data_IF_892228416624
#
_entry.id   IF_892228416624
#
_cell.length_a   1.000
_cell.length_b   1.000
_cell.length_c   1.000
_cell.angle_alpha   90.00
_cell.angle_beta   90.00
_cell.angle_gamma   90.00
#
_symmetry.space_group_name_H-M   'P 1'
#
loop_
_entity.id
_entity.type
_entity.pdbx_description
1 polymer ?
#
# COMPACT_ATOMS: atom_id res chain seq x y z
N UNK A 1 -10.40 -5.52 -11.53
CA UNK A 1 -10.49 -4.28 -10.40
C UNK A 1 -9.55 -4.44 -9.53
N UNK A 2 -9.21 -3.44 -8.81
CA UNK A 2 -8.64 -3.29 -7.71
C UNK A 2 -9.12 -4.05 -6.68
N UNK A 3 -8.00 -5.32 -5.94
CA UNK A 3 -8.13 -5.93 -4.34
C UNK A 3 -7.68 -4.97 -3.47
N UNK A 4 -8.04 -3.70 -3.36
CA UNK A 4 -7.36 -2.94 -2.60
C UNK A 4 -8.71 -1.54 -2.37
N UNK A 5 -8.43 -0.91 -1.15
CA UNK A 5 -9.14 -0.11 -1.26
C UNK A 5 -7.48 1.28 -0.45
N UNK A 6 -8.06 2.03 -1.03
CA UNK A 6 -7.81 3.25 -0.79
C UNK A 6 -8.29 4.31 -0.15
N UNK A 7 -7.73 4.36 1.23
CA UNK A 7 -8.47 5.52 2.73
C UNK A 7 -8.98 7.16 1.75
N UNK A 8 -9.11 7.57 1.59
CA UNK A 8 -9.68 9.03 1.07
C UNK A 8 -8.37 9.43 1.15
N UNK A 9 -7.44 9.75 2.44
CA UNK A 9 -6.61 10.63 2.81
C UNK A 9 -5.19 10.43 1.86
N UNK A 10 -4.94 8.97 1.73
CA UNK A 10 -4.29 8.31 0.77
C UNK A 10 -4.52 8.37 -0.56
N UNK A 11 -5.58 8.17 -1.13
CA UNK A 11 -5.87 8.88 -2.14
C UNK A 11 -5.55 10.36 -2.82
N UNK A 12 -6.00 11.27 -1.69
CA UNK A 12 -5.68 12.21 -2.27
C UNK A 12 -3.92 12.76 -2.21
N UNK A 13 -3.44 12.12 -1.61
CA UNK A 13 -1.89 12.00 -0.91
C UNK A 13 -1.52 11.73 -2.30
N UNK A 14 -2.08 10.30 -2.90
CA UNK A 14 -1.50 9.62 -4.08
C UNK A 14 -1.59 10.82 -5.46
N UNK A 15 -2.83 11.44 -5.66
CA UNK A 15 -2.93 12.50 -6.67
C UNK A 15 -2.12 13.72 -6.50
N UNK A 16 -1.80 13.89 -5.52
CA UNK A 16 -0.57 15.17 -5.67
C UNK A 16 0.74 14.65 -5.56
N UNK A 17 0.93 13.40 -5.34
CA UNK A 17 2.69 13.22 -5.58
C UNK A 17 2.85 13.59 -7.27
N UNK A 18 4.33 13.27 -7.63
CA UNK A 18 5.06 13.15 -8.83
C UNK A 18 4.33 11.99 -9.57
N UNK A 19 4.20 12.44 -10.90
CA UNK A 19 3.79 10.88 -11.82
C UNK A 19 4.21 9.55 -11.46
N UNK A 20 6.06 9.72 -11.73
CA UNK A 20 6.17 8.83 -11.35
C UNK A 20 6.28 8.58 -9.78
N UNK A 21 6.25 8.60 -8.87
CA UNK A 21 6.12 8.35 -7.86
C UNK A 21 4.74 7.80 -7.47
N UNK A 22 3.53 7.98 -7.80
CA UNK A 22 2.22 7.52 -8.18
C UNK A 22 2.81 6.21 -9.14
N UNK A 23 3.26 6.34 -10.26
CA UNK A 23 2.99 4.69 -11.06
C UNK A 23 4.41 3.70 -9.95
N UNK A 24 5.38 4.57 -9.36
CA UNK A 24 5.80 3.40 -8.42
C UNK A 24 4.76 2.69 -7.36
N UNK A 25 4.43 3.51 -6.86
CA UNK A 25 3.43 3.41 -5.76
C UNK A 25 2.14 2.28 -6.05
N UNK A 26 1.45 2.68 -7.92
CA UNK A 26 0.49 1.53 -7.74
C UNK A 26 1.06 0.10 -8.39
N UNK A 27 2.36 0.45 -9.06
CA UNK A 27 2.98 -1.04 -9.15
C UNK A 27 3.09 -1.74 -7.98
N UNK A 28 3.56 -1.64 -7.25
CA UNK A 28 3.66 -1.95 -5.51
C UNK A 28 2.41 -2.40 -5.23
N UNK A 29 1.61 -1.33 -5.39
CA UNK A 29 0.47 -2.19 -4.44
C UNK A 29 -0.32 -3.12 -5.92
N UNK A 30 -0.08 -3.27 -6.92
CA UNK A 30 -0.49 -4.69 -7.63
C UNK A 30 0.52 -5.66 -8.04
N UNK A 31 1.80 -5.67 -7.16
CA UNK A 31 2.84 -6.38 -6.53
C UNK A 31 2.43 -6.89 -5.32
N UNK A 32 1.39 -6.32 -4.78
CA UNK A 32 1.34 -6.47 -3.24
C UNK A 32 0.52 -7.71 -3.23
N UNK A 33 -0.78 -7.48 -4.26
CA UNK A 33 -1.95 -8.33 -4.85
C UNK A 33 -1.34 -9.47 -5.41
N UNK A 34 -0.44 -9.68 -6.40
CA UNK A 34 -0.13 -10.47 -7.19
C UNK A 34 0.97 -11.49 -6.70
N UNK A 35 2.08 -10.50 -5.94
CA UNK A 35 3.23 -11.63 -5.02
C UNK A 35 3.75 -10.23 -3.97
N UNK A 36 3.26 -10.65 -2.77
CA UNK A 36 3.83 -9.87 -1.83
C UNK A 36 5.31 -10.35 -1.17
N UNK A 37 5.73 -11.55 -1.50
CA UNK A 37 7.09 -12.17 -1.34
C UNK A 37 8.11 -10.98 -1.81
N UNK A 38 7.89 -10.33 -3.19
CA UNK A 38 8.66 -9.93 -3.70
C UNK A 38 9.01 -8.16 -3.02
N UNK A 39 8.39 -7.32 -2.00
CA UNK A 39 8.16 -6.62 -1.25
C UNK A 39 8.77 -6.57 -0.41
N UNK A 40 9.68 -5.09 -0.01
CA UNK A 40 10.03 -5.05 1.70
C UNK A 40 8.83 -4.59 2.71
N UNK A 41 8.22 -5.63 2.91
CA UNK A 41 6.94 -5.47 4.01
C UNK A 41 6.87 -5.68 5.34
N UNK A 42 7.43 -4.98 6.55
CA UNK A 42 7.44 -5.37 7.94
C UNK A 42 6.04 -4.81 9.20
N UNK A 43 6.07 -5.68 9.94
CA UNK A 43 4.72 -5.22 10.59
C UNK A 43 5.48 -4.12 11.83
N UNK A 44 4.36 -2.85 12.19
CA UNK A 44 4.88 -2.01 13.23
C UNK A 44 4.54 -2.43 14.76
N UNK A 45 5.55 -2.01 15.59
CA UNK A 45 5.73 -2.66 16.70
C UNK A 45 4.27 -1.80 17.20
N UNK A 46 3.43 -2.39 18.37
CA UNK A 46 1.92 -2.02 18.83
C UNK A 46 0.94 -1.56 18.04
N UNK A 47 1.59 -2.02 17.29
CA UNK A 47 0.28 -1.51 15.50
C UNK A 47 -0.48 -2.90 14.97
N UNK A 48 -1.63 -2.71 14.28
CA UNK A 48 -2.04 -3.74 13.64
C UNK A 48 -1.79 -3.82 11.79
N UNK A 49 -1.20 -2.24 11.94
CA UNK A 49 -1.29 -2.40 10.18
C UNK A 49 0.73 -2.88 9.77
N UNK A 50 0.96 -3.17 8.74
CA UNK A 50 1.78 -3.62 8.12
C UNK A 50 2.51 -2.19 7.16
N UNK A 51 3.68 -2.30 7.15
CA UNK A 51 4.76 -1.17 6.30
C UNK A 51 5.12 -1.98 5.59
N UNK A 52 4.66 -1.48 3.84
CA UNK A 52 5.37 -1.76 2.55
C UNK A 52 6.34 -0.33 2.63
N UNK A 53 7.74 -0.70 2.13
CA UNK A 53 8.47 0.53 1.28
C UNK A 53 8.53 0.54 0.26
N UNK A 54 8.21 1.45 -0.42
CA UNK A 54 8.94 1.82 -1.76
C UNK A 54 9.24 3.37 -1.87
N UNK A 55 10.39 3.09 -2.17
CA UNK A 55 11.48 4.19 -2.51
C UNK A 55 11.89 5.02 -1.08
N UNK A 56 11.17 6.01 -1.26
CA UNK A 56 11.25 7.24 0.35
C UNK A 56 9.72 7.03 0.71
N UNK A 57 9.04 6.33 0.53
CA UNK A 57 7.61 6.44 0.86
C UNK A 57 7.36 5.06 1.98
N UNK A 58 6.61 5.15 2.42
CA UNK A 58 5.77 3.98 2.95
C UNK A 58 4.28 4.09 3.31
N UNK A 59 3.84 3.05 2.48
CA UNK A 59 2.45 2.64 2.48
C UNK A 59 2.09 1.57 3.79
N UNK A 60 1.10 2.25 5.04
CA UNK A 60 0.52 1.63 5.80
C UNK A 60 -0.37 1.10 5.30
N UNK A 61 -0.88 -0.33 5.59
CA UNK A 61 -2.46 -1.11 5.23
C UNK A 61 -2.19 -2.27 6.08
N UNK A 62 -3.58 -2.73 6.36
CA UNK A 62 -4.04 -3.81 6.84
C UNK A 62 -4.86 -4.77 6.02
N UNK A 63 -4.48 -6.33 5.82
CA UNK A 63 -5.43 -7.08 5.42
C UNK A 63 -6.52 -7.45 5.56
N UNK A 64 -7.40 -7.19 5.29
CA UNK A 64 -8.79 -7.72 5.02
C UNK A 64 -8.91 -8.79 5.10
N UNK A 65 -8.95 -10.06 6.65
CA UNK A 65 -9.03 -11.26 5.63
C UNK A 65 -10.69 -11.56 6.01
N UNK A 66 -11.45 -10.79 6.52
CA UNK A 66 -12.81 -11.62 7.07
C UNK A 66 -13.84 -11.09 5.83
N UNK A 67 -13.37 -9.61 4.92
CA UNK A 67 -14.11 -9.25 3.90
C UNK A 67 -15.32 -8.19 4.95
N UNK A 68 -15.06 -7.70 6.12
CA UNK A 68 -15.69 -6.91 6.65
C UNK A 68 -16.34 -5.68 6.32
N UNK A 69 -15.26 -4.89 5.27
CA UNK A 69 -15.33 -3.84 4.63
C UNK A 69 -15.66 -3.73 3.28
#
# INVERSE_FOLDING_TARGET
MADYILLRQAERYLERMPKNDQIRLLEALDTLISDSTKLDIKPLYGRDELRLRVGKYRVLFFEDRDNNL
#
